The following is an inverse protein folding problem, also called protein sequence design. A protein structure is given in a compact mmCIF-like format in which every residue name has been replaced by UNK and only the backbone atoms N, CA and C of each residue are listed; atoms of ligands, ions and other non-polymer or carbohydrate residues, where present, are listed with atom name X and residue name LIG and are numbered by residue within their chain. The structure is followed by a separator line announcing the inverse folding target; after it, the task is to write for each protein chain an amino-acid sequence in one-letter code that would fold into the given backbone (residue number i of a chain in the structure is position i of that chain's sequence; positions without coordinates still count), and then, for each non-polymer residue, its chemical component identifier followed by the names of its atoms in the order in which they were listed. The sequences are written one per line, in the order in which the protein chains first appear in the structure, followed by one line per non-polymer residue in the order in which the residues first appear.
data_IF_748809699124
#
_entry.id   IF_748809699124
#
_cell.length_a   1.000
_cell.length_b   1.000
_cell.length_c   1.000
_cell.angle_alpha   90.00
_cell.angle_beta   90.00
_cell.angle_gamma   90.00
#
_symmetry.space_group_name_H-M   'P 1'
#
loop_
_entity.id
_entity.type
_entity.pdbx_description
1 polymer ?
#
# COMPACT_ATOMS: atom_id res chain seq x y z
N UNK A 1 -8.56 6.38 27.48
CA UNK A 1 -7.39 6.26 26.24
C UNK A 1 -8.07 6.99 24.81
N UNK A 2 -8.10 8.28 24.99
CA UNK A 2 -8.65 9.18 23.57
C UNK A 2 -7.76 9.18 22.34
N UNK A 3 -8.27 9.13 21.36
CA UNK A 3 -7.96 9.26 20.41
C UNK A 3 -6.65 8.68 19.59
N UNK A 4 -6.59 7.64 19.36
CA UNK A 4 -5.40 6.74 19.08
C UNK A 4 -5.11 7.21 17.75
N UNK A 5 -5.97 7.77 16.43
CA UNK A 5 -5.85 7.81 15.24
C UNK A 5 -6.57 8.85 14.20
N UNK A 6 -6.77 10.37 13.88
CA UNK A 6 -7.60 10.74 13.46
C UNK A 6 -7.51 10.51 11.59
N UNK A 7 -8.71 9.47 11.51
CA UNK A 7 -8.40 8.54 10.09
C UNK A 7 -8.78 9.94 8.63
N UNK A 8 -9.69 11.34 9.07
CA UNK A 8 -10.10 12.15 8.61
C UNK A 8 -8.84 13.31 8.36
N UNK A 9 -8.14 13.44 9.55
CA UNK A 9 -6.42 13.89 9.35
C UNK A 9 -6.00 12.96 8.34
N UNK A 10 -5.65 11.55 8.33
CA UNK A 10 -5.08 10.95 7.27
C UNK A 10 -5.00 11.09 6.30
N UNK A 11 -6.97 11.22 5.61
CA UNK A 11 -7.00 11.55 4.22
C UNK A 11 -7.42 12.56 4.06
N UNK A 12 -7.07 13.68 5.17
CA UNK A 12 -7.19 14.97 4.43
C UNK A 12 -5.35 15.17 4.38
N UNK A 13 -4.67 14.75 4.83
CA UNK A 13 -2.99 14.61 4.61
C UNK A 13 -2.67 14.16 3.14
N UNK A 14 -3.57 13.35 2.92
CA UNK A 14 -3.33 12.74 1.62
C UNK A 14 -4.02 13.72 0.27
N UNK A 15 -4.88 14.34 0.71
CA UNK A 15 -5.94 15.19 -0.29
C UNK A 15 -4.93 16.20 -0.46
N UNK A 16 -4.46 16.76 0.78
CA UNK A 16 -3.78 18.29 0.86
C UNK A 16 -2.41 17.87 0.09
N UNK A 17 -1.50 16.74 0.03
CA UNK A 17 -0.61 16.41 -0.63
C UNK A 17 -0.76 15.70 -2.11
N UNK A 18 -1.74 15.70 -2.55
CA UNK A 18 -2.11 15.23 -3.94
C UNK A 18 -2.48 16.86 -4.72
N UNK A 19 -3.29 17.36 -3.57
CA UNK A 19 -3.45 18.98 -4.34
C UNK A 19 -2.17 19.53 -4.68
N UNK A 20 -1.09 19.51 -3.91
CA UNK A 20 -0.26 20.07 -4.13
C UNK A 20 0.90 19.36 -5.45
N UNK A 21 0.89 18.44 -5.57
CA UNK A 21 1.59 17.42 -6.81
C UNK A 21 3.36 17.04 -5.49
N UNK A 22 3.27 17.43 -4.38
CA UNK A 22 4.19 17.05 -3.51
C UNK A 22 3.84 14.96 -3.34
N UNK A 23 4.83 14.35 -3.90
CA UNK A 23 5.00 13.24 -4.14
C UNK A 23 5.71 12.99 -2.26
N UNK A 24 6.47 13.83 -2.33
CA UNK A 24 7.03 13.33 -0.90
C UNK A 24 6.76 14.54 0.12
N UNK A 25 5.92 14.86 0.77
CA UNK A 25 6.12 16.19 1.77
C UNK A 25 7.18 16.11 2.52
N UNK A 26 7.89 16.76 3.50
CA UNK A 26 9.12 16.88 4.09
C UNK A 26 8.57 17.37 5.48
N UNK A 27 7.86 17.95 5.85
CA UNK A 27 7.52 18.22 7.55
C UNK A 27 6.46 17.47 8.11
N UNK A 28 6.77 17.62 9.31
CA UNK A 28 5.62 17.05 10.68
C UNK A 28 4.58 15.96 10.41
N UNK A 29 3.70 16.35 11.47
CA UNK A 29 2.54 15.30 11.06
C UNK A 29 1.40 15.24 9.85
N UNK A 30 1.84 15.89 8.83
CA UNK A 30 1.45 15.48 7.70
C UNK A 30 1.99 14.55 6.59
N UNK A 31 3.04 13.40 7.22
CA UNK A 31 3.14 12.33 6.49
C UNK A 31 2.58 10.62 6.80
N UNK A 32 2.32 10.52 5.63
CA UNK A 32 1.48 8.84 6.55
C UNK A 32 2.67 7.65 6.33
N UNK A 33 2.53 7.01 7.25
CA UNK A 33 3.65 5.99 7.36
C UNK A 33 2.78 4.42 7.51
N UNK A 34 3.24 3.30 7.84
CA UNK A 34 2.91 2.25 8.17
C UNK A 34 3.89 1.11 8.80
N UNK A 35 3.07 1.00 9.52
CA UNK A 35 4.02 0.01 10.56
C UNK A 35 4.60 -1.10 10.06
N UNK A 36 5.19 -2.04 11.04
CA UNK A 36 5.29 -3.75 10.52
C UNK A 36 3.71 -4.67 10.95
N UNK A 37 2.74 -4.28 11.30
CA UNK A 37 1.68 -4.56 11.43
C UNK A 37 0.68 -4.12 10.33
N UNK A 38 0.92 -3.23 9.21
CA UNK A 38 -0.01 -3.06 8.59
C UNK A 38 -0.73 -1.86 8.77
N UNK A 39 -0.62 -1.05 9.83
CA UNK A 39 -1.32 -0.27 10.36
C UNK A 39 -0.74 1.49 10.11
N UNK A 40 -1.75 2.23 8.76
CA UNK A 40 -1.63 3.19 8.41
C UNK A 40 -1.83 4.71 9.87
N UNK A 41 -0.91 5.64 9.60
CA UNK A 41 -0.64 6.43 10.76
C UNK A 41 0.14 7.59 9.96
N UNK A 42 -0.48 8.60 10.75
CA UNK A 42 0.34 9.90 10.65
C UNK A 42 1.77 9.63 11.58
N UNK A 43 3.04 10.63 10.94
CA UNK A 43 3.78 10.95 12.05
C UNK A 43 5.64 11.38 11.47
N UNK A 44 6.20 11.26 11.55
CA UNK A 44 7.67 12.06 11.16
C UNK A 44 8.81 10.38 10.79
N UNK A 45 8.33 9.77 10.66
CA UNK A 45 8.70 8.17 10.55
C UNK A 45 9.63 7.88 11.91
N UNK A 46 9.89 8.23 12.87
CA UNK A 46 9.93 7.85 14.25
C UNK A 46 9.45 7.08 15.00
N UNK A 47 10.10 5.85 15.25
CA UNK A 47 9.47 5.25 16.10
C UNK A 47 10.78 4.58 17.19
N UNK A 48 10.33 4.28 18.02
CA UNK A 48 11.10 3.93 19.24
C UNK A 48 11.49 2.46 19.41
N UNK A 49 10.81 2.01 18.63
CA UNK A 49 10.79 0.03 18.38
C UNK A 49 10.29 -0.92 17.16
N UNK A 50 9.99 0.15 16.05
CA UNK A 50 10.27 -0.37 14.28
C UNK A 50 9.92 0.70 13.78
N UNK A 51 11.60 0.15 12.59
CA UNK A 51 11.15 1.18 11.07
C UNK A 51 9.82 1.57 10.35
N UNK A 52 9.27 2.50 10.75
CA UNK A 52 8.48 2.63 9.43
C UNK A 52 8.55 2.59 7.86
N UNK A 53 7.35 2.72 7.18
CA UNK A 53 7.61 2.56 5.86
C UNK A 53 6.76 3.64 5.35
N UNK A 54 7.24 4.93 4.51
CA UNK A 54 6.52 5.86 4.35
C UNK A 54 6.12 5.52 3.05
N UNK A 55 4.37 6.27 3.05
CA UNK A 55 3.32 5.71 2.23
C UNK A 55 3.65 7.09 1.01
N UNK A 56 4.00 7.11 -0.02
CA UNK A 56 4.12 7.88 -0.99
C UNK A 56 2.86 8.81 -1.09
N UNK A 57 2.82 9.68 -1.41
CA UNK A 57 1.41 10.96 -0.85
C UNK A 57 1.22 11.36 -2.61
N UNK A 58 2.26 10.89 -3.76
CA UNK A 58 1.33 11.37 -5.01
C UNK A 58 0.08 10.77 -5.09
N UNK A 59 -0.82 11.08 -6.05
CA UNK A 59 -1.53 10.57 -6.67
C UNK A 59 -1.35 9.37 -6.73
N UNK A 60 -2.38 8.43 -6.75
CA UNK A 60 -2.16 6.90 -7.55
C UNK A 60 -1.44 6.93 -8.63
N UNK A 61 0.19 6.74 -8.83
CA UNK A 61 1.03 7.24 -9.69
C UNK A 61 1.09 8.93 -10.40
N UNK A 62 2.57 9.45 -10.99
CA UNK A 62 3.40 8.83 -11.77
C UNK A 62 4.89 8.73 -10.47
N UNK A 63 5.91 8.65 -11.12
CA UNK A 63 6.72 8.60 -12.32
C UNK A 63 8.09 7.56 -12.41
N UNK A 64 8.46 6.53 -13.21
CA UNK A 64 9.86 6.26 -13.79
C UNK A 64 10.90 5.80 -13.08
N UNK A 65 11.60 4.38 -13.34
CA UNK A 65 12.72 4.08 -13.85
C UNK A 65 13.71 3.65 -13.39
N UNK A 66 14.33 2.84 -12.86
CA UNK A 66 15.62 2.31 -12.63
C UNK A 66 16.47 1.20 -13.18
N UNK A 67 17.27 0.75 -13.92
CA UNK A 67 18.21 -0.32 -14.56
C UNK A 67 19.14 -0.94 -13.56
N UNK A 68 19.08 -2.09 -12.78
CA UNK A 68 20.35 -2.66 -12.13
C UNK A 68 19.96 -4.00 -11.78
N UNK A 69 20.19 -5.35 -12.20
CA UNK A 69 20.23 -6.96 -12.57
C UNK A 69 19.49 -7.20 -11.30
N UNK A 70 18.76 -8.16 -12.14
CA UNK A 70 17.67 -8.75 -10.74
C UNK A 70 18.72 -9.02 -9.05
N UNK A 71 19.79 -9.73 -8.82
CA UNK A 71 20.51 -10.05 -7.93
C UNK A 71 20.35 -8.85 -7.09
N UNK A 72 20.83 -7.53 -7.23
CA UNK A 72 21.10 -6.65 -6.32
C UNK A 72 19.41 -5.92 -5.80
N UNK A 73 18.58 -5.90 -6.56
CA UNK A 73 17.15 -5.85 -7.05
C UNK A 73 16.72 -6.71 -5.65
N UNK A 74 16.60 -8.27 -5.72
CA UNK A 74 16.36 -9.29 -4.61
C UNK A 74 17.08 -8.74 -3.53
N UNK A 75 18.40 -8.74 -3.59
CA UNK A 75 18.88 -8.34 -1.95
C UNK A 75 18.65 -7.17 -0.89
N UNK A 76 18.31 -6.16 -1.72
CA UNK A 76 17.48 -4.65 -1.62
C UNK A 76 15.85 -5.23 -1.10
N UNK A 77 15.06 -6.11 -1.64
CA UNK A 77 13.93 -6.68 -1.59
C UNK A 77 14.12 -7.07 -0.01
N UNK A 78 14.94 -8.32 0.37
CA UNK A 78 15.32 -9.03 1.63
C UNK A 78 15.54 -7.87 2.58
N UNK A 79 16.02 -7.19 2.51
CA UNK A 79 16.43 -6.12 3.55
C UNK A 79 14.87 -5.03 3.47
N UNK A 80 14.31 -5.07 2.70
CA UNK A 80 13.11 -4.31 3.10
C UNK A 80 12.14 -5.27 3.87
N UNK A 81 12.45 -6.13 3.10
CA UNK A 81 11.19 -7.40 3.66
C UNK A 81 11.21 -7.71 4.83
N UNK A 82 12.40 -7.66 5.76
CA UNK A 82 12.93 -7.49 6.94
C UNK A 82 13.11 -6.89 7.82
N UNK A 83 13.14 -5.36 7.53
CA UNK A 83 13.12 -4.10 8.31
C UNK A 83 11.83 -3.91 8.00
N UNK A 84 11.03 -4.00 7.09
CA UNK A 84 9.67 -2.26 6.88
C UNK A 84 8.26 -2.99 6.77
N UNK A 85 8.73 -4.68 6.55
CA UNK A 85 7.42 -5.34 5.75
C UNK A 85 6.76 -5.79 6.96
N UNK A 86 5.28 -6.70 7.05
CA UNK A 86 4.93 -7.64 8.40
C UNK A 86 5.83 -8.31 8.56
N UNK A 87 6.05 -9.02 9.82
CA UNK A 87 6.52 -10.08 10.32
C UNK A 87 5.75 -11.57 9.85
N UNK A 88 6.43 -12.23 9.26
CA UNK A 88 5.47 -13.45 8.65
C UNK A 88 5.33 -13.25 6.50
N UNK A 89 6.20 -12.00 6.27
CA UNK A 89 6.73 -11.76 5.07
C UNK A 89 7.43 -12.83 4.41
N UNK A 90 7.15 -13.46 3.22
CA UNK A 90 8.15 -14.46 2.64
C UNK A 90 7.72 -14.13 1.09
N UNK A 91 9.18 -15.04 0.59
CA UNK A 91 8.97 -14.87 -0.86
C UNK A 91 8.57 -16.22 -1.30
N UNK A 92 7.63 -16.08 -2.08
CA UNK A 92 7.47 -17.16 -2.79
C UNK A 92 8.03 -17.91 -4.28
N UNK A 93 8.48 -18.74 -4.39
CA UNK A 93 9.09 -18.85 -5.59
C UNK A 93 8.96 -20.07 -6.71
N UNK A 94 7.91 -20.45 -6.81
CA UNK A 94 7.09 -21.10 -7.14
C UNK A 94 6.56 -20.72 -8.41
N UNK A 95 6.98 -21.46 -9.82
CA UNK A 95 6.58 -21.21 -11.15
C UNK A 95 5.32 -20.33 -11.36
N UNK A 96 4.82 -19.53 -11.69
CA UNK A 96 3.89 -18.43 -11.76
C UNK A 96 3.05 -17.84 -10.84
N UNK A 97 3.80 -18.07 -9.12
CA UNK A 97 3.25 -17.36 -8.23
C UNK A 97 4.20 -16.00 -7.53
N UNK A 98 5.20 -16.23 -8.03
CA UNK A 98 6.71 -15.41 -7.77
C UNK A 98 6.34 -14.26 -7.26
N UNK A 99 6.67 -13.67 -5.87
CA UNK A 99 6.71 -12.49 -5.28
C UNK A 99 6.59 -12.61 -4.14
N UNK A 100 6.78 -11.53 -3.22
CA UNK A 100 6.40 -11.46 -2.00
C UNK A 100 5.01 -11.46 -1.41
N UNK A 101 4.65 -12.41 -0.36
CA UNK A 101 3.59 -12.69 0.34
C UNK A 101 3.12 -12.18 1.61
N UNK A 102 2.44 -11.27 1.85
CA UNK A 102 2.19 -10.55 3.07
C UNK A 102 1.21 -10.39 3.44
N UNK A 103 0.92 -10.54 5.01
CA UNK A 103 -0.38 -10.10 5.31
C UNK A 103 -0.33 -8.51 5.63
N UNK A 104 -1.61 -7.68 5.85
CA UNK A 104 -1.80 -6.60 6.35
C UNK A 104 -2.60 -6.86 7.39
N UNK A 105 -2.98 -6.61 8.68
CA UNK A 105 -4.20 -6.53 9.50
C UNK A 105 -5.03 -5.19 9.52
N UNK A 106 -6.10 -4.76 9.35
CA UNK A 106 -6.28 -3.18 9.52
C UNK A 106 -6.95 -3.09 10.88
N UNK A 107 -6.81 -1.75 11.18
CA UNK A 107 -7.44 -1.41 12.94
C UNK A 107 -8.93 -1.62 12.66
N UNK A 108 -9.43 -2.46 11.54
CA UNK A 108 -10.83 -2.83 11.96
C UNK A 108 -11.02 -4.52 12.25
N UNK A 109 -9.47 -4.61 12.42
CA UNK A 109 -9.04 -6.29 12.76
C UNK A 109 -9.47 -6.78 10.92
N UNK A 110 -10.07 -6.37 10.23
CA UNK A 110 -9.92 -6.93 8.85
C UNK A 110 -8.09 -7.27 8.20
N UNK A 111 -8.50 -8.97 7.45
CA UNK A 111 -7.07 -9.61 7.48
C UNK A 111 -7.07 -9.60 6.11
N UNK A 112 -6.07 -8.52 5.42
CA UNK A 112 -6.00 -9.16 3.90
C UNK A 112 -4.37 -9.91 3.23
N UNK A 113 -4.41 -10.71 2.58
CA UNK A 113 -3.35 -11.51 2.73
C UNK A 113 -2.88 -10.89 1.06
N UNK A 114 -2.13 -10.38 0.28
CA UNK A 114 -1.20 -9.98 -0.72
C UNK A 114 -0.25 -10.71 -1.40
N UNK A 115 0.29 -10.53 -2.78
CA UNK A 115 1.32 -10.64 -3.57
C UNK A 115 1.89 -9.43 -4.13
N UNK A 116 3.21 -8.95 -3.70
CA UNK A 116 3.76 -8.05 -4.79
C UNK A 116 4.87 -9.11 -5.31
N UNK A 117 4.65 -8.63 -6.88
CA UNK A 117 4.87 -9.25 -7.92
C UNK A 117 6.01 -8.05 -9.01
N UNK A 118 7.33 -8.86 -8.91
CA UNK A 118 7.84 -7.37 -9.95
C UNK A 118 8.11 -8.23 -11.56
N UNK A 119 7.38 -7.13 -11.97
CA UNK A 119 7.11 -7.43 -13.85
C UNK A 119 8.24 -7.11 -14.69
N UNK A 120 9.39 -6.62 -13.90
CA UNK A 120 10.77 -6.22 -14.37
C UNK A 120 10.48 -4.67 -14.93
N UNK A 121 9.76 -4.65 -14.40
CA UNK A 121 9.67 -2.87 -14.40
C UNK A 121 8.79 -2.28 -12.97
N UNK A 122 8.04 -3.11 -12.40
CA UNK A 122 7.72 -2.30 -11.49
C UNK A 122 6.96 -3.46 -10.49
N UNK A 123 6.20 -3.34 -9.20
CA UNK A 123 5.66 -4.32 -8.24
C UNK A 123 4.28 -3.61 -8.90
N UNK A 124 4.14 -5.04 -9.19
CA UNK A 124 2.14 -5.33 -8.91
C UNK A 124 1.94 -5.95 -7.74
N UNK A 125 0.56 -5.59 -7.10
CA UNK A 125 -0.12 -6.40 -6.11
C UNK A 125 -1.58 -6.85 -6.46
N UNK A 126 -1.50 -8.15 -6.53
CA UNK A 126 -2.74 -8.86 -6.10
C UNK A 126 -3.38 -9.19 -4.42
N UNK A 127 -4.47 -9.01 -4.30
CA UNK A 127 -5.48 -9.56 -3.43
C UNK A 127 -5.29 -11.11 -3.36
N UNK A 128 -5.10 -12.09 -2.67
CA UNK A 128 -5.05 -13.41 -2.49
C UNK A 128 -6.57 -13.86 -1.31
N UNK A 129 -6.21 -12.65 -0.19
CA UNK A 129 -7.43 -12.90 0.86
C UNK A 129 -7.93 -11.79 0.81
N UNK A 130 -8.81 -10.89 1.33
CA UNK A 130 -10.26 -12.12 1.49
C UNK A 130 -10.66 -12.22 -0.24
N UNK A 131 -11.55 -13.71 -0.62
CA UNK A 131 -11.93 -14.16 -1.77
C UNK A 131 -12.67 -12.80 -2.62
N UNK A 132 -12.51 -12.32 -3.53
CA UNK A 132 -13.05 -11.16 -4.51
C UNK A 132 -14.40 -11.00 -4.18
N UNK A 133 -15.17 -11.97 -4.42
CA UNK A 133 -16.61 -12.32 -4.15
C UNK A 133 -17.02 -11.69 -3.01
N UNK A 134 -16.27 -11.85 -1.64
CA UNK A 134 -16.75 -11.42 -0.60
C UNK A 134 -16.32 -9.78 -0.29
N UNK A 135 -16.32 -9.26 -1.25
CA UNK A 135 -15.65 -7.88 -1.20
C UNK A 135 -17.78 -6.81 -2.15
N UNK A 136 -17.44 -5.76 -1.67
CA UNK A 136 -18.56 -5.01 -2.03
C UNK A 136 -18.31 -5.07 -3.43
N UNK A 137 -19.77 -5.06 -4.08
CA UNK A 137 -19.94 -4.98 -5.69
C UNK A 137 -18.96 -4.33 -6.45
N UNK A 138 -18.13 -4.82 -7.64
CA UNK A 138 -16.49 -4.02 -8.05
C UNK A 138 -17.21 -3.55 -8.77
N UNK A 139 -17.30 -2.06 -8.54
CA UNK A 139 -16.84 -0.80 -9.43
C UNK A 139 -15.16 -0.67 -9.64
N UNK A 140 -14.47 -0.75 -10.97
CA UNK A 140 -13.10 -1.08 -11.01
C UNK A 140 -12.72 0.68 -11.24
N UNK A 141 -13.89 1.35 -10.64
CA UNK A 141 -13.29 2.61 -10.46
C UNK A 141 -14.07 2.72 -8.78
N UNK A 142 -14.67 2.63 -8.14
CA UNK A 142 -14.92 2.54 -6.73
C UNK A 142 -13.55 2.51 -5.22
N UNK A 143 -13.18 1.54 -5.94
CA UNK A 143 -11.95 1.11 -4.70
C UNK A 143 -10.69 0.25 -5.44
N UNK A 144 -10.12 0.66 -6.30
CA UNK A 144 -8.91 0.02 -7.15
C UNK A 144 -8.25 -1.05 -7.35
N UNK A 145 -9.79 -2.16 -7.18
CA UNK A 145 -9.52 -3.34 -7.66
C UNK A 145 -10.18 -3.86 -9.14
N UNK A 146 -9.05 -4.49 -9.66
CA UNK A 146 -9.39 -5.25 -10.16
C UNK A 146 -10.11 -6.62 -10.40
N UNK A 147 -10.97 -6.93 -11.29
CA UNK A 147 -11.79 -8.50 -11.48
C UNK A 147 -10.32 -9.40 -11.18
N UNK A 148 -9.16 -8.94 -11.99
CA UNK A 148 -8.11 -9.78 -11.72
C UNK A 148 -7.66 -10.41 -10.30
N UNK A 149 -7.71 -9.79 -9.00
CA UNK A 149 -7.84 -9.18 -7.88
C UNK A 149 -6.28 -8.28 -8.07
N UNK A 150 -6.03 -7.85 -9.21
CA UNK A 150 -5.02 -6.64 -9.07
C UNK A 150 -5.40 -5.61 -8.86
N UNK A 151 -4.74 -4.82 -7.63
CA UNK A 151 -5.12 -3.56 -7.13
C UNK A 151 -3.83 -2.57 -7.82
N UNK A 152 -5.11 -1.60 -8.19
CA UNK A 152 -4.67 -0.33 -9.25
C UNK A 152 -3.58 0.40 -8.48
N UNK A 153 -2.35 0.04 -7.80
CA UNK A 153 -1.45 1.01 -6.85
C UNK A 153 -0.92 2.47 -7.85
N UNK A 154 -1.63 2.67 -9.20
CA UNK A 154 -0.88 3.55 -9.64
C UNK A 154 -2.21 4.13 -10.56
N UNK A 155 -1.83 5.65 -11.19
CA UNK A 155 -2.39 6.21 -12.10
C UNK A 155 -2.60 5.86 -13.93
N UNK A 156 -1.86 5.15 -13.85
CA UNK A 156 -1.42 4.07 -14.99
C UNK A 156 -2.09 2.84 -14.63
N UNK A 157 -3.47 2.66 -15.63
CA UNK A 157 -4.81 1.01 -16.03
C UNK A 157 -2.99 0.26 -15.93
N UNK A 158 -3.36 -0.86 -14.75
CA UNK A 158 -2.18 -1.98 -15.37
C UNK A 158 -0.88 -1.39 -14.61
N UNK A 159 -0.63 -0.33 -14.30
CA UNK A 159 0.15 -0.13 -13.01
C UNK A 159 0.85 -0.82 -11.91
N UNK A 160 2.15 -0.64 -11.48
CA UNK A 160 2.50 -1.00 -10.03
C UNK A 160 3.26 0.68 -9.53
N UNK A 161 3.86 -0.34 -8.28
CA UNK A 161 4.92 0.39 -7.47
C UNK A 161 6.47 0.17 -7.46
N UNK A 162 7.50 1.97 -8.35
CA UNK A 162 8.58 1.21 -8.07
C UNK A 162 9.66 0.27 -7.18
N UNK A 163 9.30 0.32 -5.95
CA UNK A 163 9.51 -0.65 -5.03
C UNK A 163 8.90 -0.86 -4.25
N UNK A 164 9.50 -2.25 -3.70
CA UNK A 164 8.87 -3.21 -2.84
C UNK A 164 7.97 -2.43 -1.38
N UNK A 165 8.92 -1.76 -1.03
CA UNK A 165 8.45 -0.68 0.00
C UNK A 165 6.94 -0.10 -0.10
N UNK A 166 7.21 0.78 -1.57
CA UNK A 166 6.03 1.77 -1.82
C UNK A 166 4.95 0.71 -1.92
N UNK A 167 4.86 -0.53 -2.67
CA UNK A 167 3.88 -1.10 -2.86
C UNK A 167 3.00 -2.03 -1.96
N UNK A 168 4.02 -2.45 -0.85
CA UNK A 168 3.83 -2.58 0.59
C UNK A 168 2.72 -1.27 1.41
N UNK A 169 3.47 0.11 1.02
CA UNK A 169 2.70 0.92 1.54
C UNK A 169 1.09 1.34 1.13
N UNK A 170 1.36 0.96 -0.44
CA UNK A 170 0.22 1.53 -0.82
C UNK A 170 -0.89 0.78 -0.46
N UNK A 171 -0.56 -0.96 -0.42
CA UNK A 171 -1.29 -1.92 -0.44
C UNK A 171 -2.52 -1.95 1.44
N UNK A 172 -1.53 -0.99 1.54
CA UNK A 172 -1.50 -0.70 3.43
C UNK A 172 -3.19 0.51 3.55
N UNK A 173 -2.33 1.11 3.13
CA UNK A 173 -3.52 2.13 2.60
C UNK A 173 -4.74 1.72 1.66
N UNK A 174 -4.83 1.01 0.62
CA UNK A 174 -5.81 0.92 -0.06
C UNK A 174 -6.64 -0.42 0.82
N UNK A 175 -6.03 -1.64 1.94
CA UNK A 175 -6.60 -2.50 2.71
C UNK A 175 -7.60 -1.59 4.01
N UNK A 176 -7.21 -0.53 4.50
CA UNK A 176 -7.36 0.75 5.13
C UNK A 176 -8.94 1.06 4.38
N UNK A 177 -8.64 1.38 3.23
CA UNK A 177 -9.74 2.08 2.31
C UNK A 177 -10.65 1.10 2.34
N UNK A 178 -10.38 -0.42 1.74
CA UNK A 178 -11.79 -1.17 1.59
C UNK A 178 -12.48 -1.06 2.67
N UNK A 179 -11.92 -1.08 4.03
CA UNK A 179 -12.82 -1.58 5.20
C UNK A 179 -13.99 -0.22 4.91
N UNK A 180 -13.33 0.70 4.90
CA UNK A 180 -14.44 2.12 4.63
C UNK A 180 -15.66 1.70 3.90
N UNK A 181 -15.00 1.01 2.52
CA UNK A 181 -16.10 0.15 1.46
C UNK A 181 -17.66 -0.45 2.23
N UNK A 182 -16.13 -1.28 2.71
CA UNK A 182 -17.40 -2.88 3.90
C UNK A 182 -18.58 -2.22 4.61
N UNK A 183 -17.96 -0.60 5.09
CA UNK A 183 -18.60 -0.15 6.12
C UNK A 183 -19.93 0.49 5.14
N UNK A 184 -19.83 1.05 4.12
CA UNK A 184 -21.12 1.91 3.31
C UNK A 184 -20.68 2.71 3.04
N UNK A 185 -19.32 3.64 3.38
CA UNK A 185 -18.82 4.90 2.71
C UNK A 185 -17.99 4.72 1.48
N UNK A 186 -17.94 5.76 0.64
CA UNK A 186 -17.22 5.61 -0.74
C UNK A 186 -15.62 5.39 -0.19
N UNK A 187 -14.94 4.94 -1.19
CA UNK A 187 -13.41 4.65 -0.94
C UNK A 187 -12.43 6.00 -0.66
N UNK A 188 -11.87 6.24 0.54
CA UNK A 188 -11.47 7.35 0.72
C UNK A 188 -10.62 8.26 0.11
N UNK A 189 -9.28 7.48 -0.37
CA UNK A 189 -8.36 7.59 -0.99
C UNK A 189 -8.39 7.51 -2.81
N UNK A 190 -9.42 8.34 -2.92
CA UNK A 190 -10.12 8.49 -4.64
C UNK A 190 -10.16 9.78 -4.62
N UNK A 191 -9.16 10.32 -5.82
CA UNK A 191 -9.27 12.21 -6.36
C UNK A 191 -10.88 13.19 -6.74
N UNK A 192 -11.68 12.01 -7.01
CA UNK A 192 -12.91 12.60 -7.32
C UNK A 192 -13.96 12.47 -6.48
N UNK A 193 -13.47 12.30 -5.50
CA UNK A 193 -15.19 12.76 -4.07
C UNK A 193 -15.39 14.18 -3.96
#
# INVERSE_FOLDING_TARGET
MADMYDLNAIRESFFASQAKRTENPHGGQEQVYVDRSGRVRLGNGGESDAPLSKVPHSTFAARRGVPGGHSARLAEEFRVAETKMPQGTYYEDSPGAEGWVYEIVTEFRNTYVMCAHFDGTDYKVRLLEPELESLPDHDQHGFHLYYSGKICLSDRPGSGQPTLEEAYARSAAWALGVDFVRMGHPFPFNRNQ
#
